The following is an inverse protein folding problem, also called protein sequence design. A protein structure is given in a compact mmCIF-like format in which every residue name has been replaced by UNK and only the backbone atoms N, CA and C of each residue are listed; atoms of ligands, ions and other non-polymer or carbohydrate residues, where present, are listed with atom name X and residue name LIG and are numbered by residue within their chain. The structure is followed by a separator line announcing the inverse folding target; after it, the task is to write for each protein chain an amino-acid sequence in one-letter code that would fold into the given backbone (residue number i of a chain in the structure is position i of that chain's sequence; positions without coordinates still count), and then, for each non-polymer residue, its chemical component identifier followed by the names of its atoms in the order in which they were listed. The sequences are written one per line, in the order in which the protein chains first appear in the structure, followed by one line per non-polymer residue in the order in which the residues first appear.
data_IF_690973342762
#
_entry.id   IF_690973342762
#
_cell.length_a   1.000
_cell.length_b   1.000
_cell.length_c   1.000
_cell.angle_alpha   90.00
_cell.angle_beta   90.00
_cell.angle_gamma   90.00
#
_symmetry.space_group_name_H-M   'P 1'
#
loop_
_entity.id
_entity.type
_entity.pdbx_description
1 polymer ?
#
# COMPACT_ATOMS: atom_id res chain seq x y z
N UNK A 1 -5.99 -1.18 25.88
CA UNK A 1 -4.72 -1.82 25.58
C UNK A 1 -5.09 -0.92 24.27
N UNK A 2 -4.30 -0.29 24.18
CA UNK A 2 -3.62 0.69 22.54
C UNK A 2 -2.85 -0.46 22.01
N UNK A 3 -2.92 -1.21 21.21
CA UNK A 3 -1.96 -1.90 20.31
C UNK A 3 -1.43 -0.42 19.70
N UNK A 4 -0.33 -0.36 19.74
CA UNK A 4 1.00 0.54 19.02
C UNK A 4 0.62 -0.02 17.66
N UNK A 5 0.56 0.07 16.84
CA UNK A 5 0.74 -0.47 15.52
C UNK A 5 2.37 0.12 14.84
N UNK A 6 3.32 -1.03 15.42
CA UNK A 6 5.01 -0.46 14.92
C UNK A 6 4.33 -0.71 12.99
N UNK A 7 4.11 0.52 12.86
CA UNK A 7 4.50 0.91 10.98
C UNK A 7 5.83 0.49 10.77
N UNK A 8 6.12 -0.72 9.91
CA UNK A 8 7.73 -0.62 9.57
C UNK A 8 7.55 0.46 8.45
N UNK A 9 7.86 1.55 8.62
CA UNK A 9 8.85 2.75 7.95
C UNK A 9 9.48 2.05 6.95
N UNK A 10 9.49 1.96 5.58
CA UNK A 10 10.70 1.62 5.27
C UNK A 10 10.45 3.08 4.38
N UNK A 11 12.01 3.62 3.81
CA UNK A 11 12.78 4.64 3.45
C UNK A 11 13.07 3.98 1.94
N UNK A 12 12.25 4.77 0.90
CA UNK A 12 12.48 4.63 -0.27
C UNK A 12 13.89 6.53 -0.38
N UNK A 13 15.14 5.12 -0.67
CA UNK A 13 16.07 6.62 -0.70
C UNK A 13 16.60 6.70 -1.81
N UNK A 14 16.42 8.06 -2.32
CA UNK A 14 17.20 8.78 -4.04
C UNK A 14 18.31 8.51 -4.45
N UNK A 15 19.03 7.95 -3.09
CA UNK A 15 20.93 8.26 -3.72
C UNK A 15 21.46 7.61 -4.69
N UNK A 16 21.98 7.82 -5.86
CA UNK A 16 22.24 7.57 -6.90
C UNK A 16 21.69 6.99 -8.54
N UNK A 17 21.71 7.46 -9.58
CA UNK A 17 21.12 7.14 -10.73
C UNK A 17 21.86 5.22 -11.00
N UNK A 18 20.84 4.48 -10.55
CA UNK A 18 20.53 3.12 -11.14
C UNK A 18 19.37 3.04 -10.93
N UNK A 19 18.40 2.66 -11.86
CA UNK A 19 17.38 2.00 -12.05
C UNK A 19 16.77 0.85 -11.02
N UNK A 20 17.34 0.81 -9.62
CA UNK A 20 16.39 0.19 -8.58
C UNK A 20 15.38 0.71 -8.71
N UNK A 21 14.39 -0.01 -9.26
CA UNK A 21 12.78 -0.03 -8.47
C UNK A 21 12.42 -0.36 -7.45
N UNK A 22 12.36 0.55 -6.74
CA UNK A 22 12.35 -0.10 -4.95
C UNK A 22 10.74 -0.45 -4.84
N UNK A 23 10.19 -1.55 -4.27
CA UNK A 23 9.17 -1.87 -4.52
C UNK A 23 8.97 -2.65 -3.25
N UNK A 24 8.28 -1.75 -2.35
CA UNK A 24 7.68 -2.56 -1.20
C UNK A 24 6.14 -2.66 -1.16
N UNK A 25 5.72 -4.36 -0.77
CA UNK A 25 4.85 -5.23 -0.33
C UNK A 25 4.14 -5.01 1.14
N UNK A 26 2.74 -4.66 1.02
CA UNK A 26 2.42 -4.74 2.34
C UNK A 26 1.30 -5.22 2.10
N UNK A 27 0.74 -6.54 2.97
CA UNK A 27 -0.84 -7.33 3.36
C UNK A 27 -1.73 -6.35 3.80
N UNK A 28 -2.86 -6.82 3.68
CA UNK A 28 -3.80 -5.86 4.54
C UNK A 28 -4.05 -5.37 5.91
N UNK A 29 -3.30 -5.93 6.50
CA UNK A 29 -2.97 -5.67 8.38
C UNK A 29 -1.71 -4.12 8.48
N UNK A 30 -1.14 -4.40 6.88
CA UNK A 30 0.16 -2.90 7.32
C UNK A 30 1.48 -3.73 7.25
N UNK A 31 1.51 -5.09 7.82
CA UNK A 31 2.56 -5.59 8.23
C UNK A 31 3.39 -5.67 6.62
N UNK A 32 4.55 -5.57 6.99
CA UNK A 32 5.56 -5.84 5.26
C UNK A 32 5.71 -7.54 5.17
N UNK A 33 5.74 -8.22 3.62
CA UNK A 33 5.28 -9.36 3.49
C UNK A 33 6.63 -9.22 2.85
N UNK A 34 7.66 -10.22 2.61
CA UNK A 34 8.56 -11.17 1.79
C UNK A 34 8.00 -12.05 1.15
N UNK A 35 8.48 -12.30 -0.04
CA UNK A 35 7.56 -13.67 -0.78
C UNK A 35 8.38 -14.90 -0.68
N UNK A 36 7.88 -16.14 0.15
CA UNK A 36 8.80 -17.20 0.95
C UNK A 36 9.17 -17.93 -1.14
N UNK A 37 10.07 -18.53 -0.85
CA UNK A 37 10.31 -19.36 -1.83
C UNK A 37 9.84 -20.73 -1.84
N UNK A 38 9.78 -20.98 -0.98
CA UNK A 38 8.57 -22.52 -0.40
C UNK A 38 7.57 -22.34 -0.83
N UNK A 39 7.08 -23.83 -1.50
CA UNK A 39 5.89 -23.96 -1.53
C UNK A 39 5.23 -24.35 -0.73
N UNK A 40 4.85 -23.67 0.73
CA UNK A 40 3.70 -23.92 1.58
C UNK A 40 2.50 -24.37 1.16
N UNK A 41 2.11 -25.62 2.05
CA UNK A 41 1.09 -26.23 1.23
C UNK A 41 -0.04 -25.60 2.05
N UNK A 42 0.09 -25.02 3.14
CA UNK A 42 -1.38 -24.16 3.78
C UNK A 42 -1.23 -22.98 4.10
N UNK A 43 -0.56 -21.56 3.22
CA UNK A 43 -1.15 -20.53 3.44
C UNK A 43 -1.47 -20.56 2.05
N UNK A 44 -3.29 -19.62 1.34
CA UNK A 44 -3.46 -18.88 0.31
C UNK A 44 -2.56 -17.80 0.34
N UNK A 45 -1.78 -17.43 -0.84
CA UNK A 45 -1.06 -16.68 -1.25
C UNK A 45 -1.56 -15.37 -0.97
N UNK A 46 -0.73 -14.88 0.53
CA UNK A 46 -1.00 -13.26 0.87
C UNK A 46 -0.96 -12.40 -0.12
N UNK A 47 -2.23 -11.87 -0.83
CA UNK A 47 -2.46 -10.91 -1.19
C UNK A 47 -2.03 -9.80 -0.89
N UNK A 48 -1.22 -8.81 -1.50
CA UNK A 48 -0.47 -7.62 -0.54
C UNK A 48 -0.24 -6.43 -1.87
N UNK A 49 -0.56 -4.99 -1.56
CA UNK A 49 -0.50 -4.12 -2.12
C UNK A 49 1.42 -3.76 -2.55
N UNK A 50 1.52 -3.90 -3.58
CA UNK A 50 2.90 -3.17 -4.10
C UNK A 50 2.66 -1.74 -4.46
N UNK A 51 3.67 -0.80 -3.84
CA UNK A 51 4.13 0.34 -4.42
C UNK A 51 5.82 0.34 -4.49
N UNK A 52 6.02 0.76 -5.77
CA UNK A 52 7.02 1.00 -6.55
C UNK A 52 7.15 2.40 -6.83
N UNK A 53 8.74 2.97 -6.56
CA UNK A 53 8.90 3.98 -7.31
C UNK A 53 9.71 3.93 -8.41
N UNK A 54 8.96 4.64 -9.52
CA UNK A 54 9.36 4.64 -11.13
C UNK A 54 10.11 5.71 -11.07
N UNK A 55 10.17 6.91 -11.46
CA UNK A 55 10.46 8.21 -11.57
C UNK A 55 10.61 9.07 -10.61
N UNK A 56 11.76 10.24 -10.61
CA UNK A 56 11.71 10.95 -9.94
C UNK A 56 12.68 11.99 -10.71
N UNK A 57 12.22 13.65 -10.43
CA UNK A 57 12.61 14.21 -11.64
C UNK A 57 12.57 15.78 -10.80
N UNK A 58 13.80 16.27 -10.54
CA UNK A 58 13.86 17.17 -9.72
C UNK A 58 14.31 18.37 -10.29
N UNK A 59 13.59 19.84 -9.99
CA UNK A 59 13.92 21.01 -10.09
C UNK A 59 14.12 21.64 -9.29
N UNK A 60 14.93 22.79 -8.65
CA UNK A 60 15.32 24.36 -8.06
C UNK A 60 13.63 24.05 -6.76
N UNK A 61 12.20 23.90 -7.56
CA UNK A 61 11.58 24.28 -6.20
C UNK A 61 10.39 23.19 -6.43
N UNK A 62 11.01 22.16 -7.53
CA UNK A 62 9.76 21.06 -7.41
C UNK A 62 10.37 19.44 -7.67
N UNK A 63 9.55 18.69 -7.32
CA UNK A 63 10.74 17.61 -7.32
C UNK A 63 8.75 16.55 -8.01
N UNK A 64 9.29 16.50 -9.23
CA UNK A 64 7.88 15.32 -9.42
C UNK A 64 8.35 13.45 -9.41
N UNK A 65 7.58 13.27 -8.38
CA UNK A 65 7.15 11.38 -7.94
C UNK A 65 6.53 10.99 -8.74
N UNK A 66 6.81 9.64 -9.10
CA UNK A 66 6.33 9.16 -9.84
C UNK A 66 6.28 7.32 -9.10
N UNK A 67 4.60 7.03 -8.77
CA UNK A 67 4.57 5.36 -8.00
C UNK A 67 3.83 4.73 -8.99
N UNK A 68 4.38 3.31 -8.99
CA UNK A 68 3.33 2.61 -9.21
C UNK A 68 2.77 1.88 -8.18
N UNK A 69 1.35 1.80 -7.93
CA UNK A 69 0.66 0.75 -6.89
C UNK A 69 0.11 -0.23 -7.99
N UNK A 70 -0.21 -1.67 -7.73
CA UNK A 70 -0.59 -2.86 -7.87
C UNK A 70 -1.11 -3.74 -6.45
N UNK A 71 -2.19 -4.50 -6.80
CA UNK A 71 -2.17 -5.78 -6.27
C UNK A 71 -1.00 -6.99 -7.00
N UNK A 72 -0.85 -7.07 -5.71
CA UNK A 72 0.12 -8.64 -5.93
C UNK A 72 -0.45 -10.19 -5.17
N UNK A 73 0.44 -10.96 -5.81
CA UNK A 73 0.22 -12.19 -4.90
C UNK A 73 1.57 -12.56 -5.33
N UNK A 74 1.82 -13.64 -4.00
CA UNK A 74 3.40 -14.57 -4.05
C UNK A 74 2.51 -15.46 -4.74
N UNK A 75 3.83 -16.05 -5.69
CA UNK A 75 3.87 -17.18 -6.39
C UNK A 75 5.03 -18.14 -6.35
N UNK A 76 5.31 -19.16 -6.17
CA UNK A 76 7.05 -19.71 -5.67
C UNK A 76 7.97 -18.57 -5.79
N UNK A 77 8.16 -17.70 -4.42
CA UNK A 77 8.81 -16.81 -4.37
C UNK A 77 9.01 -15.66 -5.36
N UNK A 78 7.80 -15.38 -6.44
CA UNK A 78 7.61 -13.99 -7.26
C UNK A 78 6.07 -13.56 -6.44
N UNK A 79 6.35 -12.39 -6.72
CA UNK A 79 5.33 -11.24 -6.42
C UNK A 79 4.83 -10.75 -7.91
N UNK A 80 3.79 -11.35 -8.47
CA UNK A 80 3.28 -11.14 -9.84
C UNK A 80 1.65 -10.57 -9.11
N UNK A 81 1.15 -9.65 -10.23
CA UNK A 81 0.20 -9.01 -10.41
C UNK A 81 -1.01 -10.09 -10.06
N UNK A 82 -2.09 -9.33 -9.35
CA UNK A 82 -3.02 -10.20 -9.14
C UNK A 82 -4.60 -9.09 -8.97
N UNK A 83 -5.30 -9.41 -8.53
CA UNK A 83 -6.60 -8.40 -8.17
C UNK A 83 -6.87 -8.68 -6.49
N UNK A 84 -6.66 -7.10 -5.77
CA UNK A 84 -7.22 -7.13 -4.46
C UNK A 84 -8.76 -7.60 -4.75
N UNK A 85 -9.11 -8.62 -3.60
CA UNK A 85 -10.50 -9.32 -3.73
C UNK A 85 -11.70 -7.97 -3.42
N UNK A 86 -12.41 -7.91 -3.49
CA UNK A 86 -13.58 -7.07 -3.65
C UNK A 86 -14.22 -7.36 -2.20
N UNK A 87 -14.52 -8.68 -1.62
CA UNK A 87 -15.04 -9.66 -0.66
C UNK A 87 -14.26 -10.56 -0.49
N UNK A 88 -14.19 -11.20 0.50
CA UNK A 88 -13.73 -12.72 1.01
C UNK A 88 -14.50 -13.24 1.77
N UNK A 89 -15.28 -14.37 1.70
CA UNK A 89 -16.22 -15.06 3.07
C UNK A 89 -15.48 -16.37 3.54
N UNK A 90 -15.63 -16.26 4.84
CA UNK A 90 -15.39 -17.43 5.89
C UNK A 90 -16.33 -17.80 6.59
N UNK A 91 -16.29 -18.76 7.29
CA UNK A 91 -16.89 -19.21 8.60
C UNK A 91 -16.02 -19.22 9.84
N UNK A 92 -16.50 -17.81 10.68
CA UNK A 92 -15.89 -18.26 11.90
C UNK A 92 -15.60 -19.34 12.99
N UNK A 93 -14.69 -18.68 14.06
CA UNK A 93 -15.11 -20.14 14.66
C UNK A 93 -15.87 -20.79 15.44
N UNK A 94 -16.97 -19.72 15.97
CA UNK A 94 -18.46 -19.79 16.45
C UNK A 94 -19.50 -20.18 15.43
N UNK A 95 -19.36 -20.71 14.14
CA UNK A 95 -20.07 -20.96 13.26
C UNK A 95 -20.52 -20.02 12.47
N UNK A 96 -20.14 -18.21 12.30
CA UNK A 96 -20.63 -17.48 11.62
C UNK A 96 -20.30 -17.55 10.19
N UNK A 97 -21.48 -17.57 9.05
CA UNK A 97 -20.62 -16.73 7.53
C UNK A 97 -20.46 -15.50 8.06
N UNK A 98 -18.95 -15.17 7.36
CA UNK A 98 -18.30 -14.01 7.82
C UNK A 98 -18.18 -13.01 6.38
N UNK A 99 -18.98 -12.15 5.85
CA UNK A 99 -17.83 -11.18 4.57
C UNK A 99 -17.16 -10.13 4.91
N UNK A 100 -16.25 -10.32 4.19
CA UNK A 100 -15.47 -8.96 4.54
C UNK A 100 -15.70 -8.37 2.78
N UNK A 101 -15.93 -7.17 2.76
CA UNK A 101 -15.44 -6.81 1.27
C UNK A 101 -14.81 -5.36 1.70
N UNK A 102 -14.05 -4.77 0.45
CA UNK A 102 -13.32 -3.99 0.56
C UNK A 102 -13.45 -3.10 -0.98
N UNK A 103 -13.97 -1.44 -0.28
CA UNK A 103 -14.14 -0.31 -1.45
C UNK A 103 -13.30 0.87 -0.96
N UNK A 104 -13.35 1.58 -2.49
CA UNK A 104 -12.92 2.75 -1.84
C UNK A 104 -11.48 3.00 -1.79
N UNK A 105 -10.11 2.15 -2.58
CA UNK A 105 -8.85 2.08 -2.34
C UNK A 105 -8.47 3.96 -2.94
N UNK A 106 -7.72 4.14 -1.93
CA UNK A 106 -7.33 5.72 -1.92
C UNK A 106 -6.07 5.84 -1.76
N UNK A 107 -5.54 6.73 -2.48
CA UNK A 107 -3.95 6.77 -1.92
C UNK A 107 -3.65 7.93 -1.05
N UNK A 108 -3.09 8.53 -0.42
CA UNK A 108 -3.11 9.60 0.46
C UNK A 108 -1.48 9.56 0.41
N UNK A 109 -0.74 11.09 0.23
CA UNK A 109 0.66 11.46 0.36
C UNK A 109 0.26 12.49 1.56
N UNK A 110 1.26 12.54 2.61
CA UNK A 110 1.10 13.19 3.51
C UNK A 110 2.21 13.92 4.02
N UNK A 111 2.42 14.93 5.11
CA UNK A 111 3.44 15.99 5.05
C UNK A 111 4.05 14.92 6.42
N UNK A 112 5.51 15.58 7.03
CA UNK A 112 5.78 14.77 8.79
C UNK A 112 4.40 15.40 9.34
N UNK A 113 3.69 16.32 9.44
CA UNK A 113 2.82 16.57 9.99
C UNK A 113 1.94 15.74 9.81
N UNK A 114 1.57 14.70 9.28
CA UNK A 114 0.54 13.87 8.67
C UNK A 114 -0.55 14.81 8.28
N UNK A 115 -0.25 15.95 7.59
CA UNK A 115 -1.50 16.57 6.87
C UNK A 115 -1.38 15.76 5.33
N UNK A 116 -2.73 16.05 5.32
CA UNK A 116 -2.78 15.38 3.38
C UNK A 116 -2.15 16.80 2.63
N UNK A 117 -1.50 16.32 1.81
CA UNK A 117 -1.17 16.95 0.69
C UNK A 117 -1.66 16.65 -0.45
N UNK A 118 -2.22 15.16 -0.84
CA UNK A 118 -2.69 15.07 -2.13
C UNK A 118 -3.66 13.84 -1.84
N UNK A 119 -5.16 13.26 -2.31
CA UNK A 119 -5.61 12.23 -1.88
C UNK A 119 -5.83 11.89 -3.42
N UNK A 120 -5.71 10.85 -4.13
CA UNK A 120 -6.24 10.42 -5.25
C UNK A 120 -6.98 8.87 -5.06
N UNK A 121 -8.11 8.90 -5.61
CA UNK A 121 -9.13 7.32 -6.25
C UNK A 121 -8.24 6.58 -7.06
N UNK A 122 -7.97 5.30 -6.25
CA UNK A 122 -7.36 4.19 -7.29
C UNK A 122 -8.33 3.32 -7.72
N UNK A 123 -9.46 4.12 -7.22
CA UNK A 123 -10.16 2.88 -8.05
C UNK A 123 -10.33 1.02 -7.50
N UNK A 124 -11.04 0.06 -8.22
CA UNK A 124 -10.53 -1.69 -8.06
C UNK A 124 -9.06 -1.72 -8.27
N UNK A 125 -8.23 -1.72 -7.55
CA UNK A 125 -7.31 -2.37 -7.57
C UNK A 125 -7.14 -3.52 -8.43
N UNK A 126 -7.05 -3.97 -9.77
CA UNK A 126 -7.25 -5.15 -10.68
C UNK A 126 -6.33 -5.26 -11.39
N UNK A 127 -6.03 -6.74 -11.58
CA UNK A 127 -4.61 -6.87 -12.87
C UNK A 127 -4.09 -5.79 -13.99
N UNK A 128 -5.30 -5.28 -14.36
CA UNK A 128 -4.75 -4.95 -15.63
C UNK A 128 -4.17 -2.86 -15.12
N UNK A 129 -4.76 -2.56 -14.13
CA UNK A 129 -5.02 -1.65 -13.42
C UNK A 129 -3.88 -1.33 -12.39
N UNK A 130 -2.48 -1.13 -13.05
CA UNK A 130 -0.83 -0.23 -12.55
C UNK A 130 -1.86 1.08 -12.38
N UNK A 131 -1.60 1.82 -11.04
CA UNK A 131 -2.36 2.61 -10.97
C UNK A 131 -1.38 3.63 -10.74
N UNK A 132 -0.27 4.29 -12.06
CA UNK A 132 0.50 5.26 -12.13
C UNK A 132 -0.22 6.33 -11.71
N UNK A 133 0.73 7.01 -10.26
CA UNK A 133 0.51 8.03 -9.93
C UNK A 133 1.24 8.73 -10.11
N UNK A 134 1.72 10.50 -10.35
CA UNK A 134 2.36 11.00 -10.36
C UNK A 134 2.14 12.43 -9.17
N UNK A 135 2.80 12.99 -8.61
CA UNK A 135 3.10 14.13 -7.33
C UNK A 135 4.02 14.97 -8.32
N UNK A 136 3.63 16.24 -7.41
CA UNK A 136 4.57 17.39 -7.89
C UNK A 136 4.89 18.05 -6.42
N UNK A 137 5.85 17.97 -5.57
CA UNK A 137 5.82 18.14 -4.30
C UNK A 137 6.94 19.62 -4.45
N UNK A 138 6.73 20.09 -3.23
CA UNK A 138 8.03 22.00 -2.91
C UNK A 138 8.71 20.44 -2.58
N UNK A 139 10.10 21.29 -3.27
CA UNK A 139 11.29 20.44 -3.16
C UNK A 139 12.27 22.23 -2.80
N UNK A 140 13.19 21.72 -1.63
CA UNK A 140 14.19 22.62 -1.11
C UNK A 140 15.46 21.87 -1.28
N UNK A 141 16.29 22.36 -1.85
CA UNK A 141 17.48 21.85 -2.28
C UNK A 141 18.63 22.06 -0.80
N UNK A 142 19.14 20.74 -0.26
CA UNK A 142 20.27 20.94 0.96
C UNK A 142 19.10 20.75 1.85
N UNK A 143 17.75 20.28 1.82
CA UNK A 143 17.34 20.00 2.99
C UNK A 143 16.05 18.52 3.13
N UNK A 144 16.68 17.40 3.73
CA UNK A 144 15.73 16.53 3.96
C UNK A 144 14.67 16.90 3.72
N UNK A 145 13.62 16.07 3.05
CA UNK A 145 11.98 16.22 3.12
C UNK A 145 11.56 14.97 3.17
N UNK A 146 10.22 14.61 4.34
CA UNK A 146 9.83 12.99 4.11
C UNK A 146 8.33 13.47 3.76
N UNK A 147 7.89 12.76 2.85
CA UNK A 147 6.45 12.55 2.24
C UNK A 147 6.14 10.86 2.85
N UNK A 148 4.79 10.73 3.47
CA UNK A 148 4.70 9.30 3.42
C UNK A 148 3.15 9.37 2.19
N UNK A 149 3.61 8.21 2.15
CA UNK A 149 2.28 7.60 0.80
C UNK A 149 1.48 6.69 2.06
N UNK A 150 0.10 6.53 2.43
CA UNK A 150 -0.95 5.41 2.68
C UNK A 150 -1.59 5.63 1.62
N UNK A 151 -1.77 3.90 1.47
CA UNK A 151 -3.21 3.82 1.11
C UNK A 151 -4.31 3.38 1.84
N UNK A 152 -5.60 3.91 1.36
CA UNK A 152 -6.55 3.86 2.81
C UNK A 152 -7.26 3.17 2.08
N UNK A 153 -8.16 2.16 2.54
CA UNK A 153 -9.18 1.33 2.47
C UNK A 153 -10.49 1.23 3.45
N UNK A 154 -11.49 1.56 2.71
CA UNK A 154 -12.89 0.92 3.54
C UNK A 154 -13.60 -0.41 3.64
N UNK A 155 -13.41 -0.78 5.02
CA UNK A 155 -13.33 -2.14 5.11
C UNK A 155 -14.75 -2.59 5.52
N UNK A 156 -16.09 -3.29 5.12
CA UNK A 156 -17.09 -3.65 5.84
C UNK A 156 -17.50 -5.26 6.29
N UNK A 157 -17.33 -5.48 7.23
CA UNK A 157 -17.40 -6.61 8.00
C UNK A 157 -19.03 -7.59 8.03
N UNK A 158 -19.26 -7.87 7.35
CA UNK A 158 -20.78 -8.81 7.78
C UNK A 158 -21.12 -10.39 7.73
N UNK A 159 -21.80 -10.23 8.89
CA UNK A 159 -22.54 -11.65 9.23
C UNK A 159 -23.95 -11.47 9.43
N UNK A 160 -24.60 -12.93 9.42
CA UNK A 160 -26.06 -13.16 9.25
C UNK A 160 -27.19 -11.91 9.87
N UNK A 161 -26.11 -11.26 10.97
CA UNK A 161 -27.17 -10.32 11.98
C UNK A 161 -26.59 -8.85 12.44
N UNK A 162 -25.21 -9.35 12.10
CA UNK A 162 -24.29 -7.66 12.01
C UNK A 162 -23.76 -7.10 11.00
N UNK A 163 -23.52 -6.04 10.98
CA UNK A 163 -22.58 -5.33 10.05
C UNK A 163 -21.46 -3.86 10.59
N UNK A 164 -20.73 -4.16 10.42
CA UNK A 164 -19.52 -3.19 10.72
C UNK A 164 -19.09 -2.36 9.73
N UNK A 165 -18.48 -1.33 9.74
CA UNK A 165 -17.57 -0.85 8.74
C UNK A 165 -16.58 0.08 9.39
N UNK A 166 -15.18 -0.26 8.71
CA UNK A 166 -14.20 0.78 9.54
C UNK A 166 -13.69 1.29 8.20
N UNK A 167 -12.82 2.55 8.28
CA UNK A 167 -11.76 3.18 7.63
C UNK A 167 -10.02 2.32 7.55
N UNK A 168 -9.90 1.72 6.77
CA UNK A 168 -8.11 0.99 7.34
C UNK A 168 -7.21 1.87 6.50
N UNK A 169 -6.10 2.12 7.19
CA UNK A 169 -4.83 2.09 6.53
C UNK A 169 -4.03 0.69 5.98
N UNK A 170 -3.58 0.29 4.62
CA UNK A 170 -2.60 -0.37 3.84
C UNK A 170 -0.92 0.11 4.13
N UNK A 171 -0.53 0.42 5.37
CA UNK A 171 0.16 0.96 5.48
C UNK A 171 1.25 2.25 5.24
N UNK A 172 2.08 2.74 5.60
CA UNK A 172 2.91 3.66 5.38
C UNK A 172 4.14 3.12 3.88
N UNK A 173 4.18 4.02 3.31
CA UNK A 173 5.51 4.09 2.31
C UNK A 173 5.83 5.49 2.84
N UNK A 174 7.47 5.45 2.83
CA UNK A 174 8.11 6.89 3.09
C UNK A 174 9.01 7.29 2.06
N UNK A 175 8.59 8.40 1.34
CA UNK A 175 9.71 9.08 0.24
C UNK A 175 10.12 10.47 1.23
N UNK A 176 11.76 10.06 0.83
CA UNK A 176 12.68 10.91 1.29
C UNK A 176 13.20 11.34 0.66
N UNK A 177 13.08 12.89 0.11
CA UNK A 177 14.06 13.62 -0.21
C UNK A 177 14.72 14.18 -0.06
N UNK A 178 16.15 14.02 -0.78
CA UNK A 178 17.62 14.76 -0.45
C UNK A 178 17.90 16.23 -1.15
#
# INVERSE_FOLDING_TARGET
MTRSILSAILILSSSCFAKAEVQVFKILDGSSLSCPSTNSTDSQPEKAIGVSLVKEAATDKTMKVTVNISAVTCQNGIWIADVMPASREYVAPNGKNVRVSYDNYELLLVNERYEIIQQRRLGDLSVEQKGTQTFSLPYNRGATQNYDLFIRVHKTVSTDNYQYSETMHFGGFRLRMN
#
